data_IF_703249953258
#
_entry.id   IF_703249953258
#
_cell.length_a   1.000
_cell.length_b   1.000
_cell.length_c   1.000
_cell.angle_alpha   90.00
_cell.angle_beta   90.00
_cell.angle_gamma   90.00
#
_symmetry.space_group_name_H-M   'P 1'
#
loop_
_entity.id
_entity.type
_entity.pdbx_description
1 polymer ?
#
# COMPACT_ATOMS: atom_id res chain seq x y z
N UNK A 1 -3.01 16.67 -2.41
CA UNK A 1 -1.50 16.17 -2.42
C UNK A 1 -2.38 14.88 -3.65
N UNK A 2 -1.11 14.87 -4.97
CA UNK A 2 -1.18 13.48 -5.52
C UNK A 2 -0.84 12.48 -5.09
N UNK A 3 -1.54 11.23 -5.11
CA UNK A 3 -0.88 10.02 -4.54
C UNK A 3 -0.70 9.19 -5.60
N UNK A 4 1.05 9.04 -6.34
CA UNK A 4 1.77 8.02 -7.60
C UNK A 4 2.18 6.61 -7.03
N UNK A 5 1.86 5.99 -7.49
CA UNK A 5 2.29 4.25 -7.01
C UNK A 5 3.73 4.38 -8.37
N UNK A 6 4.60 3.93 -7.14
CA UNK A 6 5.93 3.70 -7.82
C UNK A 6 5.58 2.36 -8.97
N UNK A 7 6.37 1.72 -9.33
CA UNK A 7 6.73 0.23 -10.22
C UNK A 7 6.35 -1.01 -9.03
N UNK A 8 7.29 -0.95 -8.06
CA UNK A 8 7.23 -2.15 -7.04
C UNK A 8 6.29 -2.10 -6.56
N UNK A 9 5.44 -0.90 -6.24
CA UNK A 9 4.10 -0.91 -5.40
C UNK A 9 2.61 -1.55 -6.46
N UNK A 10 3.26 -1.08 -7.38
CA UNK A 10 1.94 -1.28 -8.66
C UNK A 10 2.28 -3.23 -8.56
N UNK A 11 3.47 -3.66 -8.81
CA UNK A 11 3.53 -5.12 -8.84
C UNK A 11 3.12 -5.73 -7.46
N UNK A 12 3.81 -5.17 -6.55
CA UNK A 12 3.16 -5.97 -5.15
C UNK A 12 1.11 -5.92 -5.14
N UNK A 13 0.94 -4.70 -5.68
CA UNK A 13 -0.72 -4.75 -5.92
C UNK A 13 -1.05 -6.34 -6.93
N UNK A 14 -0.25 -6.06 -8.09
CA UNK A 14 -0.88 -6.98 -9.41
C UNK A 14 -0.66 -8.19 -7.97
N UNK A 15 0.83 -8.64 -7.49
CA UNK A 15 1.02 -10.24 -7.15
C UNK A 15 0.18 -10.66 -5.90
N UNK A 16 -0.05 -9.61 -5.14
CA UNK A 16 -1.98 -9.75 -3.81
C UNK A 16 -3.10 -10.16 -5.06
N UNK A 17 -3.36 -9.20 -5.86
CA UNK A 17 -4.26 -9.66 -6.59
C UNK A 17 -4.88 -11.13 -7.39
N UNK A 18 -3.32 -10.96 -7.71
CA UNK A 18 -3.05 -12.68 -8.77
C UNK A 18 -3.83 -13.78 -7.63
N UNK A 19 -2.47 -13.63 -6.39
CA UNK A 19 -2.32 -14.88 -5.54
C UNK A 19 -4.32 -15.32 -5.24
N UNK A 20 -4.69 -14.19 -4.51
CA UNK A 20 -6.17 -14.33 -4.62
C UNK A 20 -7.34 -14.56 -5.46
N UNK A 21 -6.89 -14.22 -6.97
CA UNK A 21 -7.79 -14.53 -7.42
C UNK A 21 -7.67 -16.36 -8.63
N UNK A 22 -6.54 -16.85 -7.99
CA UNK A 22 -6.29 -18.16 -7.92
C UNK A 22 -7.91 -18.71 -7.49
N UNK A 23 -8.44 -18.49 -6.04
CA UNK A 23 -9.44 -19.29 -5.72
C UNK A 23 -10.86 -18.16 -5.71
N UNK A 24 -10.31 -17.36 -6.03
CA UNK A 24 -11.70 -16.48 -5.12
C UNK A 24 -11.48 -15.03 -6.39
N UNK A 25 -11.92 -14.82 -7.76
CA UNK A 25 -11.26 -13.93 -8.58
C UNK A 25 -12.27 -12.65 -7.97
N UNK A 26 -13.76 -12.92 -7.90
CA UNK A 26 -14.62 -11.62 -7.48
C UNK A 26 -13.79 -11.20 -5.93
N UNK A 27 -13.28 -12.04 -4.84
CA UNK A 27 -12.96 -11.26 -3.82
C UNK A 27 -11.54 -10.43 -3.93
N UNK A 28 -10.56 -10.78 -4.91
CA UNK A 28 -9.82 -10.35 -5.46
C UNK A 28 -9.91 -8.73 -5.97
N UNK A 29 -10.84 -8.90 -6.62
CA UNK A 29 -11.41 -7.52 -7.37
C UNK A 29 -11.57 -6.49 -6.39
N UNK A 30 -12.83 -6.83 -5.42
CA UNK A 30 -13.43 -6.61 -3.85
C UNK A 30 -11.89 -5.94 -3.22
N UNK A 31 -10.87 -6.59 -2.81
CA UNK A 31 -9.81 -6.37 -2.32
C UNK A 31 -8.93 -5.27 -2.76
N UNK A 32 -8.18 -5.59 -4.06
CA UNK A 32 -7.82 -4.43 -4.98
C UNK A 32 -7.99 -2.93 -4.68
N UNK A 33 -9.55 -2.87 -4.89
CA UNK A 33 -10.23 -1.84 -4.58
C UNK A 33 -10.50 -0.91 -3.22
N UNK A 34 -10.47 -1.76 -2.54
CA UNK A 34 -10.20 -1.45 -1.32
C UNK A 34 -9.22 -0.67 -0.72
N UNK A 35 -7.84 -1.59 -0.91
CA UNK A 35 -6.21 -0.95 -0.90
C UNK A 35 -6.50 0.52 -1.65
N UNK A 36 -6.93 0.16 -2.76
CA UNK A 36 -6.66 1.29 -4.20
C UNK A 36 -7.26 2.61 -2.99
N UNK A 37 -8.69 2.13 -2.46
CA UNK A 37 -9.41 3.08 -2.01
C UNK A 37 -8.53 4.04 -0.57
N UNK A 38 -8.12 2.82 -0.13
CA UNK A 38 -7.66 3.67 1.47
C UNK A 38 -6.34 4.46 0.83
N UNK A 39 -5.38 3.61 0.18
CA UNK A 39 -4.39 4.38 -0.37
C UNK A 39 -4.70 5.71 -0.90
N UNK A 40 -5.72 5.97 -1.63
CA UNK A 40 -5.60 7.05 -2.22
C UNK A 40 -6.03 8.45 -1.42
N UNK A 41 -6.76 7.69 -0.06
CA UNK A 41 -7.49 9.03 0.77
C UNK A 41 -5.80 9.84 1.18
N UNK A 42 -4.96 9.17 1.21
CA UNK A 42 -3.45 9.80 1.82
C UNK A 42 -3.21 11.62 1.22
N UNK A 43 -4.27 11.51 -0.33
CA UNK A 43 -4.18 12.48 -0.61
C UNK A 43 -4.98 13.71 -0.05
N UNK A 44 -5.48 13.59 1.09
CA UNK A 44 -6.09 14.58 1.72
C UNK A 44 -5.36 13.81 3.35
N UNK A 45 -5.29 13.07 3.69
CA UNK A 45 -4.45 12.80 5.04
C UNK A 45 -2.79 12.08 5.03
N UNK A 46 -1.94 13.09 4.42
CA UNK A 46 -1.02 12.35 4.27
C UNK A 46 -0.14 11.75 5.25
N UNK A 47 -0.48 12.41 6.58
CA UNK A 47 0.10 11.76 7.73
C UNK A 47 -0.56 11.10 8.34
N UNK A 48 -1.87 10.58 7.95
CA UNK A 48 -2.13 9.28 8.41
C UNK A 48 -1.39 7.99 9.00
N UNK A 49 -0.42 7.23 8.58
CA UNK A 49 0.14 6.52 8.41
C UNK A 49 1.19 6.74 9.56
N UNK A 50 1.46 5.65 10.32
CA UNK A 50 2.54 6.02 11.11
C UNK A 50 4.17 6.18 10.67
N UNK A 51 4.84 6.31 11.92
CA UNK A 51 6.28 6.34 11.21
C UNK A 51 6.45 4.89 10.58
N UNK A 52 7.33 5.15 9.88
CA UNK A 52 7.96 3.40 9.10
C UNK A 52 9.53 3.52 9.54
N UNK A 53 9.80 2.06 9.23
CA UNK A 53 10.40 1.37 10.03
C UNK A 53 11.97 1.74 9.15
N UNK A 54 12.21 2.37 7.88
CA UNK A 54 12.50 3.02 7.35
C UNK A 54 12.66 5.10 7.41
N UNK A 55 13.73 5.40 7.74
CA UNK A 55 13.72 6.67 8.18
C UNK A 55 12.95 7.18 6.86
N UNK A 56 12.23 8.48 7.16
CA UNK A 56 11.25 9.22 6.04
C UNK A 56 10.70 8.50 5.67
N UNK A 57 10.09 7.35 5.93
CA UNK A 57 8.64 6.86 5.24
C UNK A 57 7.54 6.62 6.47
N UNK A 58 6.65 6.35 5.99
CA UNK A 58 5.39 6.65 6.71
C UNK A 58 4.48 4.55 6.44
N UNK A 59 3.90 4.25 6.90
CA UNK A 59 2.95 3.10 7.17
C UNK A 59 1.96 3.06 6.98
N UNK A 60 1.23 3.04 6.07
CA UNK A 60 -0.81 2.86 6.71
C UNK A 60 -0.65 1.48 6.74
N UNK A 61 -1.34 0.98 7.90
CA UNK A 61 -1.91 -0.21 7.97
C UNK A 61 -3.32 -0.41 7.50
N UNK A 62 -3.29 -1.25 6.31
CA UNK A 62 -4.83 -1.01 6.00
C UNK A 62 -6.32 -2.12 6.52
N UNK A 63 -6.26 -1.98 7.84
CA UNK A 63 -6.95 -2.80 8.41
C UNK A 63 -8.98 -2.83 7.36
N UNK A 64 -9.48 -3.63 7.81
CA UNK A 64 -9.44 -5.48 8.38
C UNK A 64 -7.87 -5.91 7.58
N UNK A 65 -7.47 -5.72 6.08
CA UNK A 65 -6.78 -6.34 5.54
C UNK A 65 -5.30 -6.99 6.21
N UNK A 66 -4.26 -7.67 5.77
CA UNK A 66 -3.30 -7.98 6.53
C UNK A 66 -2.22 -7.05 5.50
N UNK A 67 -2.13 -6.22 5.14
CA UNK A 67 -1.32 -5.44 3.91
C UNK A 67 -1.03 -4.07 4.76
N UNK A 68 0.07 -3.52 4.54
CA UNK A 68 0.44 -2.45 4.96
C UNK A 68 1.23 -1.27 3.54
N UNK A 69 0.84 -0.52 3.53
CA UNK A 69 1.30 0.31 2.28
C UNK A 69 2.36 1.30 2.91
N UNK A 70 3.46 1.61 2.35
CA UNK A 70 4.57 2.02 2.24
C UNK A 70 4.72 2.91 1.51
N UNK A 71 4.99 4.09 2.63
CA UNK A 71 4.95 5.44 1.73
C UNK A 71 5.93 6.56 1.87
N UNK A 72 6.30 7.50 1.12
CA UNK A 72 6.90 8.90 1.57
C UNK A 72 5.90 9.84 1.10
N UNK A 73 5.99 11.31 1.75
CA UNK A 73 5.22 12.43 1.09
C UNK A 73 6.53 13.23 0.66
N UNK A 74 6.30 13.70 0.16
CA UNK A 74 7.70 14.56 -0.59
C UNK A 74 6.21 16.06 -1.24
N UNK A 75 6.70 17.14 -1.02
CA UNK A 75 6.27 18.26 -1.15
C UNK A 75 4.72 18.57 -1.60
N UNK A 76 4.04 18.01 -2.80
CA UNK A 76 2.61 17.84 -3.23
C UNK A 76 2.33 16.31 -3.84
N UNK A 77 3.26 15.32 -2.94
CA UNK A 77 2.71 14.43 -3.68
C UNK A 77 3.38 13.23 -2.81
N UNK A 78 2.59 12.55 -2.42
CA UNK A 78 2.39 10.71 -2.10
C UNK A 78 2.96 9.82 -2.74
N UNK A 79 4.16 8.94 -2.33
CA UNK A 79 4.91 8.03 -3.46
C UNK A 79 4.60 6.57 -2.57
N UNK A 80 4.23 5.85 -3.01
CA UNK A 80 4.04 4.53 -2.37
C UNK A 80 4.63 3.69 -3.13
N UNK A 81 5.41 3.26 -1.67
CA UNK A 81 6.88 2.41 -2.65
C UNK A 81 6.27 0.83 -2.37
N UNK A 82 5.56 0.31 -1.63
CA UNK A 82 5.52 -0.66 -1.46
C UNK A 82 4.28 -1.28 -0.66
N UNK A 83 3.69 -2.40 -0.81
CA UNK A 83 2.77 -3.03 -0.20
C UNK A 83 3.14 -4.65 0.16
N UNK A 84 3.31 -4.47 1.72
CA UNK A 84 3.86 -5.02 2.35
C UNK A 84 2.67 -6.08 2.90
N UNK A 85 2.74 -7.86 3.01
CA UNK A 85 1.78 -8.47 4.28
C UNK A 85 2.40 -8.05 5.39
N UNK A 86 1.40 -8.16 6.25
CA UNK A 86 1.94 -7.83 7.71
C UNK A 86 2.83 -8.53 8.11
N UNK A 87 3.02 -9.26 7.66
CA UNK A 87 4.47 -10.40 8.34
C UNK A 87 5.69 -10.66 7.74
N UNK A 88 5.44 -10.11 6.71
CA UNK A 88 6.94 -9.49 5.69
C UNK A 88 7.97 -8.52 6.05
N UNK A 89 9.03 -8.77 5.98
CA UNK A 89 10.25 -8.05 6.29
C UNK A 89 10.27 -6.88 5.62
N UNK A 90 10.71 -5.92 5.98
CA UNK A 90 10.54 -4.49 5.40
C UNK A 90 11.70 -3.78 6.29
N UNK A 91 12.89 -3.10 5.51
CA UNK A 91 13.60 -3.52 4.37
C UNK A 91 13.98 -4.93 4.41
N UNK A 92 13.50 -5.41 2.70
CA UNK A 92 14.27 -6.58 2.76
C UNK A 92 15.76 -6.64 2.48
N UNK A 93 16.63 -7.46 3.30
CA UNK A 93 17.73 -7.32 3.32
C UNK A 93 18.42 -8.26 2.04
#
# INVERSE_FOLDING_TARGET
MRVRWTADAADDLEQISDYIAEDRPGTARRIAMDIIRSVDALDAFPNQGRQGRVEGTRELVLTPLPFIAVYEVHDDEVQILRLLHGAQEWPTS
#
